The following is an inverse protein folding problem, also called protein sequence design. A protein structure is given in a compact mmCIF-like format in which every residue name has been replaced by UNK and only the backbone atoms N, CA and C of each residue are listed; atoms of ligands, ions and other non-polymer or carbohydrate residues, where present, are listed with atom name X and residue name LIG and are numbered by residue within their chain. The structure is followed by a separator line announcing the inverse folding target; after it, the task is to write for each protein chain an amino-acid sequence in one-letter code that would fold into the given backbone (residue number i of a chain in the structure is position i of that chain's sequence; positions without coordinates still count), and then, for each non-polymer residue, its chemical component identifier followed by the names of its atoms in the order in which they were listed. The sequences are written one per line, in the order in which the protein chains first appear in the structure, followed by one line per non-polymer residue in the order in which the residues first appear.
data_IF_605214004499
#
_entry.id   IF_605214004499
#
_cell.length_a   1.000
_cell.length_b   1.000
_cell.length_c   1.000
_cell.angle_alpha   90.00
_cell.angle_beta   90.00
_cell.angle_gamma   90.00
#
_symmetry.space_group_name_H-M   'P 1'
#
loop_
_entity.id
_entity.type
_entity.pdbx_description
1 polymer ?
#
# COMPACT_ATOMS: atom_id res chain seq x y z
N UNK A 1 1.70 12.19 -14.85
CA UNK A 1 0.84 12.05 -14.29
C UNK A 1 1.08 10.50 -12.94
N UNK A 2 1.86 9.73 -13.72
CA UNK A 2 2.04 8.49 -12.41
C UNK A 2 3.39 9.13 -11.35
N UNK A 3 4.06 9.87 -11.99
CA UNK A 3 4.56 10.71 -10.66
C UNK A 3 4.11 10.96 -9.49
N UNK A 4 3.06 12.08 -9.89
CA UNK A 4 1.96 12.65 -9.21
C UNK A 4 1.41 11.78 -7.90
N UNK A 5 1.20 10.98 -9.13
CA UNK A 5 -0.04 9.77 -8.64
C UNK A 5 0.94 8.93 -7.19
N UNK A 6 2.52 8.57 -7.64
CA UNK A 6 3.24 8.04 -6.72
C UNK A 6 3.40 8.99 -5.57
N UNK A 7 3.87 10.20 -6.01
CA UNK A 7 4.00 11.03 -4.51
C UNK A 7 2.92 11.46 -3.77
N UNK A 8 1.75 11.27 -4.20
CA UNK A 8 0.49 11.40 -3.34
C UNK A 8 0.25 10.48 -2.45
N UNK A 9 0.60 9.30 -2.81
CA UNK A 9 0.58 7.70 -2.56
C UNK A 9 1.34 7.83 -1.33
N UNK A 10 2.76 8.54 -1.70
CA UNK A 10 3.67 8.61 -0.51
C UNK A 10 3.55 9.37 0.54
N UNK A 11 2.65 10.07 -0.10
CA UNK A 11 2.36 11.47 1.25
C UNK A 11 1.66 10.53 2.01
N UNK A 12 0.06 10.42 1.30
CA UNK A 12 -0.62 9.59 2.12
C UNK A 12 -0.61 8.20 2.79
N UNK A 13 0.89 7.42 2.72
CA UNK A 13 1.30 6.61 3.16
C UNK A 13 1.73 6.85 5.08
N UNK A 14 2.94 8.10 4.54
CA UNK A 14 3.48 8.83 5.96
C UNK A 14 2.31 9.29 6.60
N UNK A 15 1.34 10.20 6.31
CA UNK A 15 0.41 10.58 6.63
C UNK A 15 -0.06 9.97 8.36
N UNK A 16 -0.73 8.67 6.84
CA UNK A 16 -1.56 7.50 7.68
C UNK A 16 -0.64 6.60 8.73
N UNK A 17 0.36 5.98 8.41
CA UNK A 17 1.50 6.13 9.79
C UNK A 17 1.58 6.85 11.16
N UNK A 18 1.58 8.41 10.59
CA UNK A 18 1.63 9.31 11.33
C UNK A 18 0.40 9.28 12.47
N UNK A 19 -0.59 9.61 11.59
CA UNK A 19 -2.06 8.94 12.82
C UNK A 19 -2.40 8.08 13.26
N UNK A 20 -1.26 6.41 12.68
CA UNK A 20 -1.53 5.26 13.58
C UNK A 20 -0.77 5.71 15.24
N UNK A 21 0.77 6.37 14.91
CA UNK A 21 1.06 6.41 15.97
C UNK A 21 0.77 6.99 17.11
N UNK A 22 0.27 8.51 16.22
CA UNK A 22 -0.06 9.89 17.40
C UNK A 22 -1.28 9.58 17.65
N UNK A 23 -2.73 9.36 16.85
CA UNK A 23 -4.06 9.31 16.80
C UNK A 23 -4.34 8.08 16.40
N UNK A 24 -4.50 6.91 17.44
CA UNK A 24 -5.12 5.75 16.63
C UNK A 24 -6.28 5.33 16.86
N UNK A 25 -6.59 6.12 18.17
CA UNK A 25 -8.62 5.96 18.33
C UNK A 25 -9.58 6.08 16.76
N UNK A 26 -9.22 7.56 17.05
CA UNK A 26 -10.54 7.84 15.48
C UNK A 26 -10.35 6.85 13.95
N UNK A 27 -8.68 6.44 13.73
CA UNK A 27 -8.55 5.91 12.98
C UNK A 27 -8.83 3.80 13.12
N UNK A 28 -8.84 3.22 14.52
CA UNK A 28 -9.14 2.04 14.78
C UNK A 28 -10.42 1.74 15.18
N UNK A 29 -11.23 2.97 15.87
CA UNK A 29 -12.61 2.92 16.20
C UNK A 29 -13.58 3.81 15.66
N UNK A 30 -13.01 3.99 14.00
CA UNK A 30 -13.69 4.82 13.67
C UNK A 30 -14.97 4.45 12.44
N UNK A 31 -16.37 5.04 12.24
CA UNK A 31 -16.44 4.93 11.39
C UNK A 31 -16.50 3.69 10.16
N UNK A 32 -15.06 3.91 9.81
CA UNK A 32 -14.61 3.34 8.56
C UNK A 32 -14.22 1.60 9.32
N UNK A 33 -13.49 1.85 9.94
CA UNK A 33 -13.19 0.10 10.93
C UNK A 33 -14.48 -0.30 11.41
N UNK A 34 -15.51 0.16 11.75
CA UNK A 34 -16.71 0.06 12.18
C UNK A 34 -17.55 -0.73 11.14
N UNK A 35 -17.56 -0.04 9.87
CA UNK A 35 -18.11 -0.38 8.48
C UNK A 35 -17.29 -2.09 8.01
N UNK A 36 -15.86 -1.60 8.09
CA UNK A 36 -15.32 -2.68 7.58
C UNK A 36 -15.85 -4.00 8.45
N UNK A 37 -15.36 -3.91 9.53
CA UNK A 37 -16.60 -5.22 10.94
C UNK A 37 -17.52 -5.50 10.42
N UNK A 38 -18.41 -4.75 10.05
CA UNK A 38 -19.81 -5.19 9.89
C UNK A 38 -19.61 -5.83 8.40
N UNK A 39 -18.65 -5.80 7.59
CA UNK A 39 -18.86 -6.11 6.11
C UNK A 39 -18.25 -7.62 6.07
N UNK A 40 -17.09 -7.25 7.50
CA UNK A 40 -15.96 -8.63 7.08
C UNK A 40 -16.08 -9.19 8.25
N UNK A 41 -16.89 -9.09 9.39
CA UNK A 41 -16.68 -9.97 10.52
C UNK A 41 -15.18 -9.82 11.20
N UNK A 42 -14.10 -9.29 10.93
CA UNK A 42 -12.91 -8.85 11.26
C UNK A 42 -12.94 -8.34 12.74
N UNK A 43 -12.48 -8.46 13.55
CA UNK A 43 -12.20 -7.53 14.78
C UNK A 43 -12.06 -6.08 14.63
N UNK A 44 -12.72 -5.05 15.05
CA UNK A 44 -11.58 -4.08 15.28
C UNK A 44 -10.86 -3.68 15.99
N UNK A 45 -9.61 -3.59 15.62
CA UNK A 45 -8.37 -3.63 16.29
C UNK A 45 -8.32 -2.57 17.22
N UNK A 46 -7.78 -2.86 18.58
CA UNK A 46 -7.61 -2.00 19.77
C UNK A 46 -5.98 -1.74 19.64
N UNK A 47 -5.73 -0.65 19.49
CA UNK A 47 -3.90 -0.77 19.46
C UNK A 47 -3.23 -0.53 20.57
N UNK A 48 -4.56 -0.05 22.33
CA UNK A 48 -3.82 -0.73 23.49
C UNK A 48 -3.77 -2.16 23.86
N UNK A 49 -4.64 -3.14 22.84
CA UNK A 49 -4.21 -4.61 23.00
C UNK A 49 -3.01 -5.40 22.31
N UNK A 50 -2.53 -4.71 21.04
CA UNK A 50 -1.07 -4.69 20.52
C UNK A 50 -0.54 -3.90 19.67
N UNK A 51 0.02 -3.29 20.74
CA UNK A 51 0.92 -1.83 20.63
C UNK A 51 1.88 -2.39 19.29
N UNK A 52 2.80 -3.25 19.56
CA UNK A 52 3.75 -3.74 18.93
C UNK A 52 3.17 -4.28 17.25
N UNK A 53 2.13 -4.69 17.40
CA UNK A 53 1.53 -4.37 15.98
C UNK A 53 0.94 -3.71 15.32
N UNK A 54 0.51 -2.47 15.90
CA UNK A 54 -0.17 -1.29 15.36
C UNK A 54 1.41 -0.45 14.88
N UNK A 55 2.30 0.11 15.89
CA UNK A 55 3.38 0.06 15.22
C UNK A 55 4.27 -0.24 13.90
N UNK A 56 4.44 -2.02 14.08
CA UNK A 56 5.04 -2.50 13.01
C UNK A 56 4.51 -2.34 11.25
N UNK A 57 3.19 -2.14 11.72
CA UNK A 57 2.20 -1.75 10.73
C UNK A 57 2.39 -0.44 10.36
N UNK A 58 2.46 0.52 10.64
CA UNK A 58 3.06 1.99 10.93
C UNK A 58 4.27 2.92 10.53
N UNK A 59 5.20 1.71 10.95
CA UNK A 59 6.54 1.59 10.51
C UNK A 59 6.74 1.11 8.99
N UNK A 60 6.77 0.06 8.46
CA UNK A 60 5.80 -0.48 7.27
C UNK A 60 5.40 0.26 6.38
N UNK A 61 4.15 1.47 7.05
CA UNK A 61 3.51 2.43 5.95
C UNK A 61 4.97 3.47 5.38
N UNK A 62 5.27 4.01 6.45
CA UNK A 62 6.06 4.62 6.62
C UNK A 62 7.41 4.46 5.72
N UNK A 63 7.66 3.14 5.53
CA UNK A 63 9.33 2.71 4.93
C UNK A 63 8.52 2.42 3.53
N UNK A 64 7.45 2.00 3.13
CA UNK A 64 6.71 1.78 2.12
C UNK A 64 6.57 3.66 0.89
N UNK A 65 6.05 4.78 2.18
CA UNK A 65 5.79 5.89 1.81
C UNK A 65 7.03 6.62 1.37
N UNK A 66 8.13 6.31 1.63
CA UNK A 66 9.33 7.59 1.22
C UNK A 66 10.22 6.50 0.43
N UNK A 67 9.80 4.99 -0.01
CA UNK A 67 10.10 4.57 -1.49
C UNK A 67 9.20 5.54 -2.45
N UNK A 68 7.88 5.37 -1.96
CA UNK A 68 7.13 6.13 -3.10
C UNK A 68 7.50 7.52 -3.33
N UNK A 69 7.81 8.31 -2.55
CA UNK A 69 8.91 9.30 -2.37
C UNK A 69 9.82 9.57 -3.33
N UNK A 70 10.67 8.70 -2.64
CA UNK A 70 11.94 8.88 -3.22
C UNK A 70 11.61 8.33 -4.91
N UNK A 71 11.15 7.29 -5.59
CA UNK A 71 10.95 6.49 -7.20
C UNK A 71 9.84 8.34 -8.01
N UNK A 72 9.46 8.95 -6.85
CA UNK A 72 8.95 9.97 -7.72
C UNK A 72 9.80 11.05 -8.33
N UNK A 73 10.61 11.08 -7.67
CA UNK A 73 11.83 11.81 -8.27
C UNK A 73 12.99 10.88 -8.82
N UNK A 74 13.03 9.88 -8.77
CA UNK A 74 14.28 8.93 -9.39
C UNK A 74 13.87 8.43 -11.12
N UNK A 75 12.79 9.42 -11.35
CA UNK A 75 12.48 8.57 -12.80
C UNK A 75 11.81 7.58 -13.53
N UNK A 76 11.88 7.05 -14.34
CA UNK A 76 10.61 5.73 -14.67
C UNK A 76 11.43 4.13 -14.49
N UNK A 77 12.68 4.08 -14.25
CA UNK A 77 13.03 3.37 -14.30
C UNK A 77 12.66 2.75 -12.41
N UNK A 78 12.23 3.05 -11.70
CA UNK A 78 12.33 3.24 -10.45
C UNK A 78 10.65 2.56 -10.11
N UNK A 79 9.85 2.76 -10.80
CA UNK A 79 8.21 2.47 -11.12
C UNK A 79 8.23 1.43 -11.15
N UNK A 80 8.51 -0.12 -12.08
CA UNK A 80 8.70 -1.39 -11.89
C UNK A 80 8.93 -1.73 -10.24
N UNK A 81 10.10 -1.69 -9.43
CA UNK A 81 10.28 -1.34 -7.88
C UNK A 81 9.41 -1.04 -6.85
N UNK A 82 8.76 0.02 -7.20
CA UNK A 82 7.43 0.71 -6.42
C UNK A 82 5.97 -0.38 -6.65
N UNK A 83 5.65 -1.17 -7.92
CA UNK A 83 5.09 -1.82 -8.16
C UNK A 83 5.18 -3.04 -7.05
N UNK A 84 6.53 -3.16 -7.28
CA UNK A 84 6.70 -4.90 -6.36
C UNK A 84 6.89 -5.08 -4.94
N UNK A 85 7.19 -3.83 -4.81
CA UNK A 85 7.21 -3.29 -3.76
C UNK A 85 5.62 -3.99 -2.69
N UNK A 86 4.72 -2.91 -3.55
CA UNK A 86 3.02 -2.75 -2.89
C UNK A 86 2.61 -4.18 -3.69
N UNK A 87 2.69 -4.66 -4.65
CA UNK A 87 2.60 -5.84 -4.81
C UNK A 87 3.21 -6.57 -3.76
N UNK A 88 3.82 -7.29 -3.01
CA UNK A 88 4.70 -7.66 -1.93
C UNK A 88 3.90 -7.57 -0.65
N UNK A 89 3.51 -6.14 -0.33
CA UNK A 89 2.76 -5.92 0.26
C UNK A 89 1.55 -5.82 0.72
N UNK A 90 1.04 -6.07 -0.88
CA UNK A 90 -0.46 -6.21 -1.20
C UNK A 90 -0.26 -8.12 -0.39
N UNK A 91 0.06 -8.77 -0.68
CA UNK A 91 -0.10 -10.20 -0.84
C UNK A 91 0.24 -10.92 0.66
N UNK A 92 1.23 -10.03 1.39
CA UNK A 92 1.42 -10.17 2.74
C UNK A 92 0.36 -9.62 3.80
N UNK A 93 -0.15 -8.67 3.19
CA UNK A 93 -1.56 -8.33 4.12
C UNK A 93 -2.66 -9.28 3.66
N UNK A 94 -3.04 -9.71 2.57
CA UNK A 94 -3.80 -10.76 2.06
C UNK A 94 -3.60 -11.92 3.10
N UNK A 95 -2.55 -12.26 3.03
CA UNK A 95 -2.28 -13.69 3.46
C UNK A 95 -2.18 -13.71 5.37
N UNK A 96 -2.26 -12.55 5.46
CA UNK A 96 -2.09 -12.00 7.54
C UNK A 96 -3.72 -11.96 7.25
N UNK A 97 -4.35 -11.65 6.68
CA UNK A 97 -6.19 -11.72 7.08
C UNK A 97 -6.21 -13.06 6.92
N UNK A 98 -5.63 -14.12 5.63
CA UNK A 98 -6.39 -15.11 5.56
C UNK A 98 -5.82 -16.24 6.98
N UNK A 99 -4.31 -16.36 7.10
CA UNK A 99 -3.76 -16.93 8.20
C UNK A 99 -4.01 -16.61 9.38
N UNK A 100 -4.01 -15.26 9.73
CA UNK A 100 -4.11 -14.57 11.03
C UNK A 100 -5.60 -14.60 11.76
N UNK A 101 -6.60 -15.16 10.75
CA UNK A 101 -7.93 -14.85 11.34
C UNK A 101 -8.31 -14.51 12.77
N UNK A 102 -7.78 -15.89 13.78
CA UNK A 102 -8.03 -16.50 14.95
C UNK A 102 -7.53 -15.67 15.97
N UNK A 103 -6.21 -15.39 15.86
CA UNK A 103 -5.40 -14.43 16.49
C UNK A 103 -5.43 -13.00 17.14
N UNK A 104 -6.23 -12.65 16.59
CA UNK A 104 -6.58 -11.28 16.73
C UNK A 104 -5.81 -10.09 15.55
N UNK A 105 -4.71 -10.43 14.81
CA UNK A 105 -3.66 -9.96 14.64
C UNK A 105 -4.24 -9.29 13.08
N UNK A 106 -5.12 -10.62 12.53
CA UNK A 106 -5.98 -10.34 11.45
C UNK A 106 -7.23 -9.16 12.10
N UNK A 107 -7.31 -8.01 11.95
CA UNK A 107 -8.35 -7.04 12.23
C UNK A 107 -8.69 -5.91 10.61
N UNK A 108 -9.69 -5.11 11.18
CA UNK A 108 -9.99 -4.33 10.68
C UNK A 108 -8.88 -3.57 9.49
N UNK A 109 -7.68 -3.41 10.13
CA UNK A 109 -6.54 -2.92 9.80
C UNK A 109 -6.02 -3.32 8.48
N UNK A 110 -5.72 -4.32 8.89
CA UNK A 110 -4.78 -5.58 8.38
C UNK A 110 -5.96 -5.89 7.17
N UNK A 111 -6.74 -5.94 6.95
CA UNK A 111 -8.14 -5.60 5.85
C UNK A 111 -7.91 -4.40 4.67
N UNK A 112 -7.95 -3.38 5.87
CA UNK A 112 -8.09 -2.11 5.08
C UNK A 112 -6.38 -1.89 4.56
N UNK A 113 -5.46 -2.12 4.95
CA UNK A 113 -4.30 -2.44 4.47
C UNK A 113 -3.92 -3.40 3.02
N UNK A 114 -4.47 -4.53 2.59
CA UNK A 114 -4.86 -5.33 2.20
C UNK A 114 -5.37 -4.60 0.95
N UNK A 115 -6.47 -4.16 0.94
CA UNK A 115 -7.72 -3.42 0.22
C UNK A 115 -7.05 -2.42 -0.57
N UNK A 116 -6.15 -1.43 0.48
CA UNK A 116 -5.28 -0.25 0.18
C UNK A 116 -4.03 -0.24 -0.61
N UNK A 117 -3.79 -1.75 -0.22
CA UNK A 117 -2.45 -1.58 -0.94
C UNK A 117 -2.27 -2.81 -2.59
N UNK A 118 -3.59 -3.31 -2.26
CA UNK A 118 -3.96 -3.58 -3.68
C UNK A 118 -5.01 -2.98 -4.97
N UNK A 119 -4.99 -1.67 -4.66
CA UNK A 119 -5.53 -1.02 -4.71
C UNK A 119 -4.55 -0.12 -5.75
N UNK A 120 -3.99 0.35 -4.65
CA UNK A 120 -2.00 1.02 -5.38
C UNK A 120 -1.93 0.33 -6.31
N UNK A 121 -1.80 -0.69 -6.28
CA UNK A 121 -1.11 -2.36 -6.85
C UNK A 121 -1.66 -2.20 -8.55
N UNK A 122 -2.92 -2.11 -8.17
CA UNK A 122 -3.43 -2.41 -9.92
C UNK A 122 -3.95 -0.70 -10.11
N UNK A 123 -3.61 0.47 -9.65
CA UNK A 123 -3.23 1.53 -10.11
C UNK A 123 -2.21 1.35 -10.50
N UNK A 124 -1.08 1.44 -10.23
CA UNK A 124 -0.19 1.44 -10.42
C UNK A 124 0.66 0.95 -11.99
N UNK A 125 0.08 -0.49 -11.76
CA UNK A 125 -0.59 -1.29 -13.37
C UNK A 125 -0.83 -0.21 -14.05
N UNK A 126 -2.25 -0.01 -14.02
CA UNK A 126 -3.09 0.71 -14.78
C UNK A 126 -2.24 1.86 -15.53
N UNK A 127 -1.31 2.90 -14.70
CA UNK A 127 -0.20 3.66 -14.96
C UNK A 127 0.58 3.37 -15.58
N UNK A 128 0.70 2.37 -16.03
CA UNK A 128 1.93 1.70 -16.88
C UNK A 128 3.75 1.52 -15.60
N UNK A 129 3.23 1.20 -14.66
CA UNK A 129 4.06 1.10 -13.18
C UNK A 129 4.95 -0.31 -13.50
N UNK A 130 4.20 -0.85 -13.86
CA UNK A 130 4.35 -2.41 -14.74
C UNK A 130 5.22 -2.82 -15.58
N UNK A 131 4.75 -2.16 -16.72
CA UNK A 131 4.89 -1.96 -17.74
C UNK A 131 6.02 -1.49 -18.84
N UNK A 132 6.81 -3.41 -19.41
CA UNK A 132 7.97 -2.77 -20.10
C UNK A 132 7.31 -2.74 -21.51
N UNK A 133 6.52 -1.56 -22.16
CA UNK A 133 5.74 -1.16 -22.99
C UNK A 133 6.26 -0.32 -23.74
N UNK A 134 7.55 1.12 -23.36
CA UNK A 134 7.97 1.44 -23.78
C UNK A 134 9.32 1.78 -24.60
N UNK A 135 9.59 0.76 -23.95
CA UNK A 135 10.90 -0.03 -24.34
C UNK A 135 10.91 -0.39 -25.74
N UNK A 136 9.89 -1.63 -25.80
CA UNK A 136 9.62 -2.56 -26.80
C UNK A 136 9.12 -1.54 -28.04
N UNK A 137 8.06 -0.43 -27.80
CA UNK A 137 7.77 0.77 -28.97
C UNK A 137 8.81 1.41 -29.38
N UNK A 138 10.00 1.70 -28.75
CA UNK A 138 11.28 2.39 -29.02
C UNK A 138 12.31 1.88 -29.83
N UNK A 139 11.83 0.53 -29.25
CA UNK A 139 13.02 -0.34 -30.36
C UNK A 139 12.40 -0.77 -31.78
N UNK A 140 11.08 -0.65 -31.95
CA UNK A 140 10.34 -1.25 -33.14
C UNK A 140 10.59 -0.22 -33.52
N UNK A 141 10.51 1.38 -33.34
CA UNK A 141 11.10 2.69 -34.03
C UNK A 141 12.32 2.57 -34.83
N UNK A 142 13.12 2.28 -34.07
CA UNK A 142 14.32 2.19 -34.43
C UNK A 142 14.82 1.14 -35.29
N UNK A 143 13.91 0.04 -35.18
CA UNK A 143 14.53 -0.76 -36.41
C UNK A 143 13.26 -0.70 -37.37
N UNK A 144 12.64 0.64 -37.75
CA UNK A 144 11.51 1.09 -39.02
C UNK A 144 12.23 1.99 -39.78
N UNK A 145 13.64 2.90 -38.62
CA UNK A 145 14.31 4.00 -39.77
C UNK A 145 15.59 3.63 -40.14
N UNK A 146 15.97 2.05 -39.97
CA UNK A 146 17.16 1.34 -40.72
C UNK A 146 16.60 0.78 -41.91
#
# INVERSE_FOLDING_TARGET
MADTAIRTIGLADIALAGLMIYLPEPLYQGAYSVWVNSVTGYKIANPAEGPGFAQGLALMLVAIGVAHLVASVSGPGAKPTIFAINAAAAVLAVLSTVFQKESGLACTMTVTMAFSQSAITVLLYLLGAASDKDESRAEKVKDRAE
#
